data_IF_879608721158
#
_entry.id   IF_879608721158
#
_cell.length_a   1.000
_cell.length_b   1.000
_cell.length_c   1.000
_cell.angle_alpha   90.00
_cell.angle_beta   90.00
_cell.angle_gamma   90.00
#
_symmetry.space_group_name_H-M   'P 1'
#
loop_
_entity.id
_entity.type
_entity.pdbx_description
1 polymer ?
#
# COMPACT_ATOMS: atom_id res chain seq x y z
N UNK A 1 -6.30 -15.87 8.44
CA UNK A 1 -6.82 -16.57 7.80
C UNK A 1 -8.31 -17.25 8.53
N UNK A 2 -9.53 -17.43 8.23
CA UNK A 2 -10.62 -17.69 8.86
C UNK A 2 -10.92 -19.00 9.64
N UNK A 3 -11.78 -19.44 10.16
CA UNK A 3 -11.81 -20.88 10.53
C UNK A 3 -11.84 -21.85 9.77
N UNK A 4 -12.40 -21.69 8.60
CA UNK A 4 -12.17 -22.54 7.17
C UNK A 4 -10.97 -22.61 6.86
N UNK A 5 -10.32 -21.61 6.89
CA UNK A 5 -9.40 -21.90 5.58
C UNK A 5 -7.80 -22.32 6.88
N UNK A 6 -8.04 -22.52 7.92
CA UNK A 6 -7.34 -23.06 9.40
C UNK A 6 -7.26 -24.18 9.04
N UNK A 7 -6.04 -24.93 8.81
CA UNK A 7 -6.08 -26.79 8.88
C UNK A 7 -5.77 -27.26 10.06
N UNK A 8 -7.14 -27.95 10.64
CA UNK A 8 -7.09 -28.77 11.44
C UNK A 8 -8.47 -30.00 11.13
N UNK A 9 -8.79 -30.89 12.38
CA UNK A 9 -9.88 -31.51 11.80
C UNK A 9 -11.39 -31.07 11.76
N UNK A 10 -12.17 -30.98 10.92
CA UNK A 10 -13.27 -30.89 10.80
C UNK A 10 -14.26 -31.70 12.13
N UNK A 11 -13.84 -32.99 12.91
CA UNK A 11 -14.75 -33.50 13.48
C UNK A 11 -14.70 -33.08 14.93
N UNK A 12 -15.81 -33.55 15.74
CA UNK A 12 -15.92 -33.22 16.92
C UNK A 12 -15.03 -33.12 17.77
N UNK A 13 -14.56 -32.34 18.66
CA UNK A 13 -13.12 -32.79 19.64
C UNK A 13 -13.60 -34.16 20.87
N UNK A 14 -15.03 -33.46 21.03
CA UNK A 14 -15.70 -34.27 22.38
C UNK A 14 -16.87 -34.28 22.32
N UNK A 15 -17.53 -35.14 22.88
CA UNK A 15 -19.24 -35.82 22.82
C UNK A 15 -19.82 -34.33 23.70
N UNK A 16 -21.62 -34.43 22.44
CA UNK A 16 -21.52 -32.82 23.89
C UNK A 16 -22.08 -33.17 25.08
N UNK A 17 -22.31 -33.98 25.80
CA UNK A 17 -21.56 -34.59 27.01
C UNK A 17 -20.93 -35.71 27.87
N UNK A 18 -20.96 -35.95 28.88
CA UNK A 18 -20.21 -36.80 29.62
C UNK A 18 -18.70 -36.57 29.70
N UNK A 19 -18.32 -35.26 29.42
CA UNK A 19 -16.72 -35.51 29.18
C UNK A 19 -15.96 -34.60 29.99
N UNK A 20 -17.08 -33.99 31.24
CA UNK A 20 -16.41 -32.87 32.27
C UNK A 20 -15.80 -31.93 31.70
N UNK A 21 -16.01 -31.53 30.48
CA UNK A 21 -15.17 -30.49 29.92
C UNK A 21 -16.44 -29.06 29.27
N UNK A 22 -15.87 -28.07 29.30
CA UNK A 22 -16.32 -26.97 28.33
C UNK A 22 -17.00 -27.89 27.13
N UNK A 23 -17.89 -27.37 26.59
CA UNK A 23 -18.70 -27.92 25.59
C UNK A 23 -18.35 -27.50 24.03
N UNK A 24 -17.46 -27.70 22.83
CA UNK A 24 -16.70 -27.48 22.19
C UNK A 24 -17.30 -28.29 20.29
N UNK A 25 -17.45 -27.26 19.72
CA UNK A 25 -17.36 -28.03 18.16
C UNK A 25 -16.32 -28.48 17.49
N UNK A 26 -15.45 -27.44 16.87
CA UNK A 26 -14.39 -27.83 16.09
C UNK A 26 -13.12 -27.01 16.21
N UNK A 27 -11.95 -27.80 16.60
CA UNK A 27 -10.26 -26.83 17.13
C UNK A 27 -10.22 -25.87 16.44
N UNK A 28 -10.44 -25.83 15.17
CA UNK A 28 -10.68 -24.15 14.16
C UNK A 28 -11.15 -23.18 15.20
N UNK A 29 -12.06 -23.22 16.29
CA UNK A 29 -12.93 -22.01 16.61
C UNK A 29 -11.53 -20.62 17.19
N UNK A 30 -12.47 -19.97 17.47
CA UNK A 30 -11.02 -18.55 17.07
C UNK A 30 -10.98 -18.73 19.16
N UNK A 31 -11.45 -19.22 19.88
CA UNK A 31 -11.23 -19.01 21.38
C UNK A 31 -10.10 -20.36 21.71
N UNK A 32 -9.79 -21.44 20.52
CA UNK A 32 -8.53 -21.12 20.77
C UNK A 32 -7.33 -21.36 19.97
N UNK A 33 -6.07 -21.57 20.86
CA UNK A 33 -4.83 -21.14 20.31
C UNK A 33 -4.40 -21.77 18.44
N UNK A 34 -4.21 -21.20 18.33
CA UNK A 34 -4.08 -21.80 16.37
C UNK A 34 -5.50 -21.52 15.79
N UNK A 35 -6.95 -21.23 16.49
CA UNK A 35 -7.84 -21.37 15.87
C UNK A 35 -7.75 -19.92 14.62
N UNK A 36 -8.81 -20.18 13.69
CA UNK A 36 -8.80 -19.01 12.54
C UNK A 36 -9.55 -17.67 13.63
N UNK A 37 -8.94 -16.70 13.13
CA UNK A 37 -9.52 -15.24 13.35
C UNK A 37 -10.58 -15.26 12.88
N UNK A 38 -11.52 -14.26 13.66
CA UNK A 38 -13.21 -14.28 13.35
C UNK A 38 -13.22 -12.87 12.18
N UNK A 39 -12.48 -11.94 12.48
CA UNK A 39 -12.23 -10.71 11.70
C UNK A 39 -10.68 -10.40 11.62
N UNK A 40 -10.31 -11.08 10.94
CA UNK A 40 -9.03 -10.72 10.02
C UNK A 40 -9.33 -9.60 9.15
N UNK A 41 -7.79 -9.36 9.05
CA UNK A 41 -7.37 -8.69 7.33
C UNK A 41 -7.40 -9.27 6.10
N UNK A 42 -8.65 -8.47 5.67
CA UNK A 42 -9.34 -9.31 3.97
C UNK A 42 -8.21 -8.78 3.46
N UNK A 43 -7.16 -8.86 2.19
CA UNK A 43 -6.55 -8.35 1.10
C UNK A 43 -7.51 -7.84 0.25
N UNK A 44 -7.97 -6.35 0.19
CA UNK A 44 -8.54 -5.86 -0.93
C UNK A 44 -8.32 -4.89 -1.40
N UNK A 45 -8.51 -4.42 -2.41
CA UNK A 45 -7.77 -2.82 -3.32
C UNK A 45 -8.93 -1.55 -2.30
N UNK A 46 -7.86 -0.70 -1.74
CA UNK A 46 -8.16 0.11 -1.52
C UNK A 46 -8.54 1.48 -2.32
N UNK A 47 -8.49 1.27 -3.95
CA UNK A 47 -8.69 2.20 -5.28
C UNK A 47 -10.11 2.77 -5.45
N UNK A 48 -9.56 4.08 -5.07
CA UNK A 48 -10.87 5.38 -5.46
C UNK A 48 -11.00 5.79 -6.44
N UNK A 49 -12.03 5.80 -7.59
CA UNK A 49 -11.98 6.13 -9.13
C UNK A 49 -12.68 7.88 -8.91
N UNK A 50 -11.53 8.42 -9.33
CA UNK A 50 -12.21 10.10 -9.26
C UNK A 50 -12.88 10.31 -10.58
N UNK A 51 -13.33 11.19 -10.46
CA UNK A 51 -14.00 12.03 -12.02
C UNK A 51 -12.60 12.65 -12.52
N UNK A 52 -12.48 12.46 -13.86
CA UNK A 52 -11.51 13.26 -14.92
C UNK A 52 -11.30 14.54 -14.86
N UNK A 53 -12.20 15.08 -14.59
CA UNK A 53 -12.22 16.89 -14.42
C UNK A 53 -11.15 17.14 -12.79
N UNK A 54 -11.97 16.44 -11.86
CA UNK A 54 -11.38 16.58 -10.52
C UNK A 54 -9.90 16.34 -10.29
N UNK A 55 -9.14 15.22 -11.35
CA UNK A 55 -8.01 14.93 -11.56
C UNK A 55 -7.24 15.80 -12.05
N UNK A 56 -8.00 16.00 -12.92
CA UNK A 56 -7.17 17.19 -14.08
C UNK A 56 -6.86 18.68 -13.19
N UNK A 57 -7.82 19.38 -12.70
CA UNK A 57 -8.01 20.16 -11.34
C UNK A 57 -6.55 19.78 -10.29
N UNK A 58 -6.27 18.79 -9.71
CA UNK A 58 -5.51 18.58 -9.04
C UNK A 58 -4.37 18.80 -9.62
N UNK A 59 -4.19 18.24 -10.44
CA UNK A 59 -2.49 18.62 -11.39
C UNK A 59 -1.90 20.07 -11.63
N UNK A 60 -3.63 20.73 -11.64
CA UNK A 60 -3.29 22.41 -12.20
C UNK A 60 -3.07 22.85 -10.22
N UNK A 61 -3.23 22.95 -9.82
CA UNK A 61 -3.30 22.91 -8.46
C UNK A 61 -1.78 22.93 -8.04
N UNK A 62 -1.34 21.10 -8.01
CA UNK A 62 -0.13 21.09 -7.90
C UNK A 62 0.93 21.81 -8.56
N UNK A 63 0.92 21.93 -9.81
CA UNK A 63 2.15 22.79 -10.50
C UNK A 63 2.27 24.22 -9.98
N UNK A 64 0.48 24.55 -10.19
CA UNK A 64 0.36 26.07 -9.38
C UNK A 64 1.49 26.13 -7.99
N UNK A 65 1.10 25.53 -7.37
CA UNK A 65 1.96 25.19 -6.00
C UNK A 65 3.31 25.77 -6.18
N UNK A 66 3.56 24.39 -6.58
CA UNK A 66 4.99 24.69 -7.01
C UNK A 66 5.93 25.84 -7.69
N UNK A 67 5.39 26.19 -8.83
CA UNK A 67 5.47 27.45 -9.13
C UNK A 67 5.19 28.45 -7.85
N UNK A 68 4.50 28.69 -7.01
CA UNK A 68 4.45 29.46 -5.96
C UNK A 68 5.76 29.68 -5.09
N UNK A 69 5.87 28.24 -5.03
CA UNK A 69 7.04 27.88 -4.12
C UNK A 69 8.58 28.23 -4.64
N UNK A 70 8.79 28.54 -5.67
CA UNK A 70 9.95 28.82 -6.98
C UNK A 70 10.31 27.31 -6.86
N UNK A 71 9.33 26.23 -6.87
CA UNK A 71 10.17 24.51 -7.17
C UNK A 71 10.31 24.52 -8.42
N UNK A 72 9.49 24.85 -9.30
CA UNK A 72 8.93 24.80 -10.62
C UNK A 72 10.28 25.77 -11.57
N UNK A 73 11.24 24.80 -12.28
CA UNK A 73 12.19 25.42 -13.51
C UNK A 73 11.80 24.41 -14.64
N UNK A 74 11.61 25.76 -15.68
CA UNK A 74 11.21 25.29 -16.80
C UNK A 74 12.90 25.35 -17.72
N UNK A 75 13.44 24.40 -18.14
CA UNK A 75 14.80 23.65 -19.20
C UNK A 75 14.34 24.06 -20.43
N UNK A 76 14.94 24.55 -21.68
CA UNK A 76 14.25 24.48 -22.98
C UNK A 76 15.00 23.25 -23.45
N UNK A 77 16.22 22.71 -23.67
CA UNK A 77 16.89 21.28 -23.77
C UNK A 77 17.99 21.14 -22.72
N UNK A 78 17.89 19.79 -22.31
CA UNK A 78 19.13 19.12 -21.84
C UNK A 78 19.58 18.03 -22.32
N UNK A 79 20.68 18.55 -23.25
CA UNK A 79 21.40 18.36 -24.27
C UNK A 79 22.93 17.48 -23.62
N UNK A 80 23.28 15.94 -23.11
CA UNK A 80 24.01 15.30 -23.11
C UNK A 80 24.96 14.52 -23.73
N UNK A 81 25.99 14.56 -24.26
CA UNK A 81 26.70 14.35 -25.20
C UNK A 81 27.07 13.20 -25.05
N UNK A 82 27.09 12.56 -23.67
CA UNK A 82 27.38 11.26 -23.45
C UNK A 82 26.20 10.75 -22.18
N UNK A 83 25.37 9.69 -22.40
CA UNK A 83 24.81 9.14 -21.52
C UNK A 83 25.24 8.43 -20.61
N UNK A 84 25.44 9.29 -19.61
CA UNK A 84 26.60 9.05 -18.39
C UNK A 84 25.69 10.39 -17.53
N UNK A 85 24.98 9.44 -16.41
CA UNK A 85 24.59 10.08 -14.90
C UNK A 85 25.32 11.30 -14.10
N UNK A 86 26.89 10.79 -14.51
CA UNK A 86 27.53 12.01 -13.26
C UNK A 86 27.58 13.32 -14.71
N UNK A 87 27.02 13.42 -15.51
CA UNK A 87 27.23 14.64 -16.46
C UNK A 87 25.82 14.98 -16.21
N UNK A 88 25.08 14.18 -16.03
CA UNK A 88 23.50 15.00 -15.54
C UNK A 88 23.28 15.26 -14.67
N UNK A 89 24.09 13.91 -13.46
CA UNK A 89 23.61 14.90 -12.27
C UNK A 89 23.87 16.36 -11.70
N UNK A 90 25.38 16.76 -12.27
CA UNK A 90 26.45 18.08 -12.66
C UNK A 90 25.42 18.87 -13.12
N UNK A 91 24.88 18.91 -14.33
CA UNK A 91 23.77 19.82 -15.18
C UNK A 91 22.61 20.10 -13.92
N UNK A 92 21.81 19.23 -13.37
CA UNK A 92 20.74 19.18 -12.31
C UNK A 92 20.73 20.05 -11.09
N UNK A 93 22.17 19.52 -10.59
CA UNK A 93 22.60 20.50 -9.27
C UNK A 93 22.90 22.05 -9.52
N UNK A 94 23.22 22.21 -10.77
CA UNK A 94 23.62 23.49 -11.16
C UNK A 94 22.26 24.57 -11.37
N UNK A 95 21.05 24.08 -11.54
CA UNK A 95 19.68 24.56 -12.31
C UNK A 95 18.96 24.18 -10.60
N UNK A 96 18.79 22.32 -10.24
CA UNK A 96 17.98 22.80 -8.90
C UNK A 96 18.44 22.47 -7.60
N UNK A 97 18.51 23.58 -6.92
CA UNK A 97 19.24 22.96 -5.24
C UNK A 97 18.25 21.97 -4.68
N UNK A 98 17.29 22.04 -5.05
CA UNK A 98 16.70 20.82 -4.06
C UNK A 98 17.28 19.28 -4.75
N UNK A 99 17.10 18.37 -3.50
CA UNK A 99 17.56 17.28 -3.44
C UNK A 99 16.66 16.04 -3.88
N UNK A 100 15.38 16.23 -3.82
CA UNK A 100 14.57 15.78 -4.59
C UNK A 100 13.98 16.06 -5.82
N UNK A 101 14.96 16.10 -6.84
CA UNK A 101 14.11 16.96 -7.92
C UNK A 101 13.62 15.75 -9.03
N UNK A 102 12.47 15.69 -9.24
CA UNK A 102 11.74 14.74 -10.08
C UNK A 102 11.79 15.62 -11.82
N UNK A 103 12.58 15.00 -12.93
CA UNK A 103 12.30 15.72 -14.46
C UNK A 103 11.34 15.00 -14.46
#
# INVERSE_FOLDING_TARGET
>A
KNRSEVGYSGSKLRPQKGSGRARCGSRRAPNFVGGGAVFGPVVRSHEEKLQRKVRQLGMKICLSAKLAGGELTVVDKLESPTCSTKDVAQAVSAIVPAKNCMM
#
